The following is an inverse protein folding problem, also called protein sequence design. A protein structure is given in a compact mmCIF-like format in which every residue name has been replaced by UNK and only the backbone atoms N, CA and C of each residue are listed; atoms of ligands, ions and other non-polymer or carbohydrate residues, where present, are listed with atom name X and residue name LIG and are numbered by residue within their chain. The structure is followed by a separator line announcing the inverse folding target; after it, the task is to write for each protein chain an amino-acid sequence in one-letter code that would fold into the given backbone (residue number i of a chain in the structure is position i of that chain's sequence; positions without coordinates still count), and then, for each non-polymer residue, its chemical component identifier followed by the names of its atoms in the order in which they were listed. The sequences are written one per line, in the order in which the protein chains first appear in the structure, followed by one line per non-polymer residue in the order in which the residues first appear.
data_IF_211323014895
#
_entry.id   IF_211323014895
#
_cell.length_a   1.000
_cell.length_b   1.000
_cell.length_c   1.000
_cell.angle_alpha   90.00
_cell.angle_beta   90.00
_cell.angle_gamma   90.00
#
_symmetry.space_group_name_H-M   'P 1'
#
loop_
_entity.id
_entity.type
_entity.pdbx_description
1 polymer ?
#
# COMPACT_ATOMS: atom_id res chain seq x y z
N UNK A 1 -17.71 20.54 -32.90
CA UNK A 1 -16.27 20.30 -33.00
C UNK A 1 -15.75 18.90 -31.89
N UNK A 2 -16.05 18.17 -31.89
CA UNK A 2 -16.40 16.89 -30.98
C UNK A 2 -15.52 16.98 -30.02
N UNK A 3 -16.06 16.51 -29.02
CA UNK A 3 -15.36 16.47 -27.70
C UNK A 3 -14.12 15.02 -28.00
N UNK A 4 -13.14 14.94 -27.19
CA UNK A 4 -12.39 14.48 -27.11
C UNK A 4 -12.43 13.06 -26.34
N UNK A 5 -12.90 11.89 -26.94
CA UNK A 5 -13.31 10.66 -26.37
C UNK A 5 -12.59 10.45 -25.13
N UNK A 6 -13.51 10.05 -23.74
CA UNK A 6 -13.27 9.57 -22.56
C UNK A 6 -12.39 8.04 -22.86
N UNK A 7 -11.28 7.70 -22.60
CA UNK A 7 -10.52 6.79 -22.98
C UNK A 7 -11.63 5.16 -21.76
N UNK A 8 -12.73 4.63 -22.49
CA UNK A 8 -13.27 3.38 -22.18
C UNK A 8 -11.99 2.36 -21.64
N UNK A 9 -12.11 2.62 -20.82
CA UNK A 9 -11.56 0.93 -19.86
C UNK A 9 -11.97 -0.10 -20.29
N UNK A 10 -11.47 -0.70 -21.53
CA UNK A 10 -12.06 -1.89 -21.64
C UNK A 10 -12.11 -3.19 -20.49
N UNK A 11 -13.66 -3.12 -20.04
CA UNK A 11 -13.71 -4.43 -19.26
C UNK A 11 -13.64 -5.11 -19.88
N UNK A 12 -13.34 -6.58 -19.31
CA UNK A 12 -12.57 -7.76 -19.45
C UNK A 12 -13.58 -8.27 -20.25
N UNK A 13 -13.98 -9.23 -21.20
CA UNK A 13 -14.62 -10.03 -21.90
C UNK A 13 -14.04 -11.32 -22.89
N UNK A 14 -14.63 -12.71 -22.47
CA UNK A 14 -14.05 -13.28 -22.74
C UNK A 14 -14.42 -13.37 -23.77
N UNK A 15 -13.02 -14.63 -24.62
CA UNK A 15 -12.83 -14.20 -26.36
C UNK A 15 -13.70 -14.78 -27.27
N UNK A 16 -13.98 -14.33 -27.81
CA UNK A 16 -14.87 -15.51 -29.45
C UNK A 16 -15.28 -16.81 -29.06
N UNK A 17 -13.74 -16.89 -29.14
CA UNK A 17 -14.11 -18.46 -29.61
C UNK A 17 -14.07 -18.87 -28.02
N UNK A 18 -14.56 -18.70 -26.98
CA UNK A 18 -15.59 -19.08 -26.42
C UNK A 18 -16.94 -19.50 -26.60
N UNK A 19 -17.38 -19.01 -27.40
CA UNK A 19 -19.03 -19.39 -28.41
C UNK A 19 -18.73 -20.72 -29.04
N UNK A 20 -17.40 -21.24 -29.44
CA UNK A 20 -17.36 -22.77 -30.48
C UNK A 20 -17.35 -23.74 -29.54
N UNK A 21 -18.12 -24.11 -29.65
CA UNK A 21 -18.29 -25.48 -28.61
C UNK A 21 -17.12 -26.50 -29.37
N UNK A 22 -17.07 -27.17 -29.97
CA UNK A 22 -15.55 -27.82 -30.53
C UNK A 22 -14.46 -27.19 -30.07
N UNK A 23 -13.99 -25.93 -30.12
CA UNK A 23 -12.99 -25.37 -29.35
C UNK A 23 -13.11 -25.37 -28.09
N UNK A 24 -13.93 -24.94 -27.27
CA UNK A 24 -14.20 -25.24 -25.74
C UNK A 24 -13.92 -26.53 -25.47
N UNK A 25 -14.38 -27.58 -25.86
CA UNK A 25 -14.37 -28.98 -24.96
C UNK A 25 -13.33 -29.40 -25.75
N UNK A 26 -12.21 -29.02 -26.85
CA UNK A 26 -10.83 -29.39 -26.61
C UNK A 26 -10.17 -28.83 -25.70
N UNK A 27 -10.27 -27.60 -25.29
CA UNK A 27 -9.64 -26.84 -24.47
C UNK A 27 -10.11 -27.01 -22.93
N UNK A 28 -10.92 -27.36 -22.89
CA UNK A 28 -11.58 -28.05 -21.20
C UNK A 28 -10.98 -29.29 -21.00
N UNK A 29 -10.32 -30.42 -21.92
CA UNK A 29 -10.10 -31.42 -22.06
C UNK A 29 -8.76 -31.54 -21.39
N UNK A 30 -7.86 -32.48 -20.45
CA UNK A 30 -7.21 -32.91 -20.44
C UNK A 30 -6.12 -32.92 -21.50
N UNK A 31 -4.88 -32.38 -21.54
CA UNK A 31 -4.01 -33.18 -22.56
C UNK A 31 -3.97 -34.52 -23.15
N UNK A 32 -4.00 -34.71 -24.55
CA UNK A 32 -3.66 -36.11 -24.98
C UNK A 32 -1.90 -36.22 -24.59
N UNK A 33 -1.97 -37.83 -24.37
CA UNK A 33 -0.63 -38.37 -24.21
C UNK A 33 0.66 -37.41 -24.95
N UNK A 34 1.56 -36.76 -24.43
CA UNK A 34 2.72 -36.19 -25.22
C UNK A 34 3.24 -37.07 -26.21
N UNK A 35 2.96 -38.38 -26.15
CA UNK A 35 3.66 -39.52 -27.45
C UNK A 35 2.93 -39.69 -28.70
N UNK A 36 1.46 -38.97 -28.18
CA UNK A 36 0.48 -38.91 -29.12
C UNK A 36 0.25 -37.54 -29.90
N UNK A 37 0.16 -36.34 -29.14
CA UNK A 37 0.51 -35.17 -29.82
C UNK A 37 1.26 -34.56 -29.29
N UNK A 38 2.72 -33.91 -29.15
CA UNK A 38 3.84 -33.57 -28.63
C UNK A 38 3.46 -31.94 -28.61
N UNK A 39 2.39 -31.12 -29.23
CA UNK A 39 2.21 -29.66 -29.59
C UNK A 39 1.22 -29.65 -28.95
N UNK A 40 -0.28 -30.71 -28.22
CA UNK A 40 -1.13 -30.26 -27.83
C UNK A 40 -1.39 -29.49 -26.50
N UNK A 41 -0.43 -29.44 -25.17
CA UNK A 41 -0.61 -29.23 -24.46
C UNK A 41 0.36 -27.63 -24.54
N UNK A 42 0.98 -27.35 -25.70
CA UNK A 42 1.68 -26.29 -25.73
C UNK A 42 0.82 -24.97 -26.23
N UNK A 43 -0.03 -25.39 -26.82
CA UNK A 43 -1.69 -24.48 -27.41
C UNK A 43 -2.49 -24.46 -26.23
N UNK A 44 -3.00 -25.58 -25.76
CA UNK A 44 -3.80 -25.02 -24.65
C UNK A 44 -3.24 -24.11 -23.26
N UNK A 45 -2.14 -24.54 -23.26
CA UNK A 45 -0.99 -23.89 -22.13
C UNK A 45 -1.05 -22.23 -22.62
N UNK A 46 -0.72 -22.13 -23.75
CA UNK A 46 -0.65 -20.43 -23.68
C UNK A 46 -2.19 -20.09 -23.92
N UNK A 47 -3.37 -20.70 -24.63
CA UNK A 47 -4.58 -20.25 -23.82
C UNK A 47 -5.00 -19.67 -23.26
N UNK A 48 -4.86 -20.66 -21.78
CA UNK A 48 -5.20 -20.38 -21.17
C UNK A 48 -4.56 -19.41 -19.90
N UNK A 49 -3.09 -19.49 -20.17
CA UNK A 49 -1.79 -18.40 -19.78
C UNK A 49 -2.49 -17.06 -19.74
N UNK A 50 -2.47 -17.09 -20.93
CA UNK A 50 -2.74 -15.63 -21.84
C UNK A 50 -4.09 -15.27 -21.24
N UNK A 51 -5.34 -15.91 -21.18
CA UNK A 51 -6.62 -15.24 -20.95
C UNK A 51 -6.55 -15.28 -19.30
N UNK A 52 -6.05 -16.32 -18.13
CA UNK A 52 -5.98 -15.85 -16.90
C UNK A 52 -5.02 -14.29 -16.75
N UNK A 53 -3.98 -14.24 -17.67
CA UNK A 53 -3.04 -12.94 -17.36
C UNK A 53 -3.87 -11.60 -17.85
N UNK A 54 -4.59 -11.79 -18.81
CA UNK A 54 -5.53 -10.86 -19.74
C UNK A 54 -6.81 -10.36 -18.30
N UNK A 55 -7.40 -11.31 -17.86
CA UNK A 55 -8.35 -10.90 -17.03
C UNK A 55 -7.77 -10.41 -15.53
N UNK A 56 -6.55 -10.97 -15.41
CA UNK A 56 -5.88 -10.22 -14.06
C UNK A 56 -5.38 -9.12 -14.45
N UNK A 57 -4.51 -8.86 -15.34
CA UNK A 57 -4.40 -7.19 -16.00
C UNK A 57 -5.39 -6.05 -16.13
N UNK A 58 -6.58 -6.27 -16.81
CA UNK A 58 -7.59 -6.08 -17.05
C UNK A 58 -8.39 -5.39 -15.70
N UNK A 59 -8.84 -6.74 -14.74
CA UNK A 59 -9.45 -6.01 -13.70
C UNK A 59 -8.47 -6.13 -12.43
N UNK A 60 -7.01 -5.82 -13.06
CA UNK A 60 -5.86 -5.01 -11.75
C UNK A 60 -5.92 -6.31 -10.21
N UNK A 61 -5.93 -7.35 -10.83
CA UNK A 61 -6.26 -8.25 -9.62
C UNK A 61 -4.42 -8.88 -9.34
N UNK A 62 -4.16 -8.49 -8.14
CA UNK A 62 -2.83 -8.54 -7.53
C UNK A 62 -2.41 -9.75 -7.07
N UNK A 63 -3.90 -10.43 -6.45
CA UNK A 63 -3.52 -11.86 -5.97
C UNK A 63 -5.13 -12.64 -5.93
N UNK A 64 -4.90 -13.70 -6.63
CA UNK A 64 -6.00 -14.87 -6.45
C UNK A 64 -5.48 -16.04 -5.98
N UNK A 65 -6.82 -16.85 -6.03
CA UNK A 65 -6.65 -18.42 -5.83
C UNK A 65 -7.21 -19.10 -7.10
N UNK A 66 -7.33 -20.53 -6.71
CA UNK A 66 -8.15 -20.99 -7.81
C UNK A 66 -9.48 -21.08 -7.81
N UNK A 67 -9.82 -20.58 -6.59
CA UNK A 67 -11.54 -20.42 -7.09
C UNK A 67 -12.40 -19.44 -7.85
N UNK A 68 -11.20 -18.44 -7.63
CA UNK A 68 -11.75 -16.89 -8.14
C UNK A 68 -11.29 -17.69 -9.87
N UNK A 69 -10.16 -17.91 -10.35
CA UNK A 69 -10.34 -18.46 -11.47
C UNK A 69 -11.90 -19.28 -12.23
N UNK A 70 -12.14 -20.36 -11.23
CA UNK A 70 -13.37 -21.24 -11.73
C UNK A 70 -14.53 -20.76 -12.05
N UNK A 71 -14.58 -19.26 -10.65
CA UNK A 71 -15.72 -18.44 -10.76
C UNK A 71 -15.90 -17.95 -12.08
N UNK A 72 -14.84 -17.06 -12.74
CA UNK A 72 -14.81 -16.65 -13.98
C UNK A 72 -14.88 -17.54 -14.65
N UNK A 73 -14.00 -18.14 -15.00
CA UNK A 73 -13.84 -19.22 -15.99
C UNK A 73 -14.67 -20.74 -16.41
N UNK A 74 -15.95 -20.45 -15.79
CA UNK A 74 -17.02 -21.85 -15.70
C UNK A 74 -17.62 -21.60 -17.21
N UNK A 75 -17.61 -22.41 -17.74
CA UNK A 75 -18.77 -23.25 -19.28
C UNK A 75 -19.56 -23.87 -18.45
N UNK A 76 -20.89 -24.19 -18.61
CA UNK A 76 -21.93 -25.33 -18.67
C UNK A 76 -21.53 -26.05 -16.89
N UNK A 77 -21.34 -25.52 -15.70
CA UNK A 77 -20.99 -25.48 -14.99
C UNK A 77 -19.39 -26.40 -14.54
N UNK A 78 -18.74 -26.53 -15.58
CA UNK A 78 -17.53 -27.28 -15.62
C UNK A 78 -16.42 -25.57 -15.95
N UNK A 79 -15.39 -26.03 -15.03
CA UNK A 79 -13.92 -25.75 -15.22
C UNK A 79 -12.96 -26.37 -16.26
N UNK A 80 -11.85 -25.58 -16.64
CA UNK A 80 -11.31 -26.45 -17.43
C UNK A 80 -10.20 -27.67 -16.68
N UNK A 81 -10.61 -29.08 -16.98
CA UNK A 81 -10.04 -29.95 -16.01
C UNK A 81 -8.01 -29.74 -16.56
N UNK A 82 -7.48 -28.81 -17.10
CA UNK A 82 -6.38 -29.30 -16.93
C UNK A 82 -5.61 -27.78 -16.10
N UNK A 83 -6.79 -27.05 -15.21
CA UNK A 83 -6.42 -25.91 -14.47
C UNK A 83 -5.39 -26.08 -13.37
N UNK A 84 -5.28 -27.24 -13.00
CA UNK A 84 -4.21 -26.81 -12.19
C UNK A 84 -2.61 -27.37 -12.52
N UNK A 85 -2.76 -27.96 -13.85
CA UNK A 85 -1.45 -28.21 -14.56
C UNK A 85 -1.14 -27.16 -15.24
N UNK A 86 -1.89 -26.11 -15.25
CA UNK A 86 -1.66 -24.78 -16.33
C UNK A 86 -1.48 -23.87 -15.16
N UNK A 87 -1.91 -23.69 -14.07
CA UNK A 87 -1.26 -23.61 -12.49
C UNK A 87 0.31 -23.59 -11.98
N UNK A 88 0.37 -24.91 -12.40
CA UNK A 88 2.19 -25.40 -11.59
C UNK A 88 3.18 -24.83 -13.09
N UNK A 89 2.27 -25.15 -14.44
CA UNK A 89 3.58 -24.86 -15.64
C UNK A 89 3.28 -22.65 -15.35
N UNK A 90 2.62 -21.89 -14.91
CA UNK A 90 2.61 -20.53 -14.77
C UNK A 90 3.56 -20.53 -13.48
N UNK A 91 3.63 -21.08 -12.38
CA UNK A 91 4.43 -21.09 -11.46
C UNK A 91 5.80 -21.64 -11.64
N UNK A 92 5.73 -21.96 -12.52
CA UNK A 92 7.14 -23.29 -12.76
C UNK A 92 7.51 -21.94 -13.63
N UNK A 93 7.03 -20.87 -14.98
CA UNK A 93 7.31 -20.14 -15.35
C UNK A 93 7.72 -18.89 -14.63
N UNK A 94 7.03 -18.53 -13.97
CA UNK A 94 7.51 -16.83 -13.24
C UNK A 94 6.84 -16.51 -13.03
N UNK A 95 5.42 -16.88 -14.39
CA UNK A 95 4.02 -15.89 -14.86
C UNK A 95 3.17 -15.52 -13.30
N UNK A 96 3.47 -16.73 -12.54
CA UNK A 96 2.42 -16.47 -11.41
C UNK A 96 3.32 -17.19 -10.15
N UNK A 97 3.55 -16.55 -8.77
CA UNK A 97 4.40 -17.01 -7.57
C UNK A 97 3.78 -17.02 -6.24
N UNK A 98 3.52 -17.84 -5.22
CA UNK A 98 2.91 -18.42 -3.95
C UNK A 98 2.87 -17.08 -3.30
N UNK A 99 1.95 -16.71 -2.29
CA UNK A 99 2.27 -15.58 -1.57
C UNK A 99 3.42 -15.73 -0.80
N UNK A 100 3.73 -17.34 -0.42
CA UNK A 100 4.07 -17.27 0.74
C UNK A 100 5.74 -16.88 0.34
N UNK A 101 6.09 -17.97 -1.15
CA UNK A 101 7.57 -17.26 -1.86
C UNK A 101 7.80 -16.05 -1.93
N UNK A 102 6.42 -15.46 -2.70
CA UNK A 102 6.95 -13.96 -2.36
C UNK A 102 7.23 -13.64 -1.02
N UNK A 103 6.81 -13.38 0.08
CA UNK A 103 7.11 -12.88 1.61
C UNK A 103 9.04 -13.48 2.16
N UNK A 104 9.36 -14.74 1.67
CA UNK A 104 10.16 -15.22 2.17
C UNK A 104 11.36 -15.26 1.62
N UNK A 105 11.59 -14.40 0.45
CA UNK A 105 13.11 -14.59 -0.27
C UNK A 105 14.04 -14.03 0.69
N UNK A 106 14.82 -14.55 0.96
CA UNK A 106 15.99 -13.95 1.35
C UNK A 106 17.41 -15.34 1.06
N UNK A 107 17.58 -15.32 -0.45
CA UNK A 107 19.18 -15.78 -0.47
C UNK A 107 19.18 -16.44 -1.79
N UNK A 108 20.97 -16.10 -2.53
CA UNK A 108 21.04 -15.62 -4.06
C UNK A 108 21.53 -16.64 -4.91
N UNK A 109 20.77 -18.05 -4.38
CA UNK A 109 21.17 -19.06 -5.26
C UNK A 109 20.44 -20.05 -5.84
N UNK A 110 19.66 -19.92 -7.20
CA UNK A 110 19.25 -21.21 -7.89
C UNK A 110 19.04 -20.94 -9.14
N UNK A 111 19.31 -20.32 -10.43
CA UNK A 111 19.02 -20.40 -11.71
C UNK A 111 17.92 -19.10 -12.21
N UNK A 112 17.50 -18.72 -10.71
CA UNK A 112 16.46 -17.63 -11.56
C UNK A 112 17.21 -16.12 -11.37
N UNK A 113 18.76 -16.05 -11.85
CA UNK A 113 19.50 -14.95 -11.65
C UNK A 113 19.29 -13.88 -12.57
N UNK A 114 17.71 -13.32 -13.39
CA UNK A 114 17.11 -12.22 -14.10
C UNK A 114 16.34 -11.27 -13.46
N UNK A 115 16.08 -12.05 -12.00
CA UNK A 115 15.49 -10.31 -11.76
C UNK A 115 16.60 -9.76 -10.38
N UNK A 116 17.26 -9.37 -10.07
CA UNK A 116 18.16 -8.87 -9.22
C UNK A 116 17.74 -7.77 -8.32
N UNK A 117 17.35 -8.21 -7.24
CA UNK A 117 17.29 -7.99 -5.73
C UNK A 117 17.70 -8.15 -4.80
N UNK A 118 18.38 -7.77 -4.10
CA UNK A 118 19.56 -7.88 -2.81
C UNK A 118 18.40 -7.33 -2.04
N UNK A 119 17.78 -8.14 -1.18
CA UNK A 119 17.12 -7.41 0.28
C UNK A 119 18.10 -7.17 0.92
N UNK A 120 17.55 -6.03 1.77
CA UNK A 120 18.02 -5.28 3.06
C UNK A 120 17.24 -5.79 3.95
N UNK A 121 17.56 -6.37 5.22
CA UNK A 121 16.84 -7.57 6.11
C UNK A 121 15.80 -7.00 7.14
N UNK A 122 15.29 -5.47 6.57
CA UNK A 122 14.57 -4.53 7.69
C UNK A 122 12.86 -4.68 6.98
N UNK A 123 12.43 -5.60 5.79
CA UNK A 123 11.40 -5.37 5.65
C UNK A 123 10.37 -6.52 6.11
N UNK A 124 10.47 -7.25 6.71
CA UNK A 124 10.19 -8.52 7.54
C UNK A 124 9.20 -7.52 9.10
N UNK A 125 10.07 -6.48 9.59
CA UNK A 125 8.97 -6.12 10.71
C UNK A 125 8.07 -5.86 10.77
N UNK A 126 7.79 -4.76 9.60
CA UNK A 126 6.47 -4.22 9.74
C UNK A 126 4.87 -5.11 8.56
N UNK A 127 5.38 -6.46 8.21
CA UNK A 127 4.54 -6.97 7.83
C UNK A 127 4.02 -8.34 8.48
N UNK A 128 4.23 -8.28 10.13
CA UNK A 128 3.78 -9.33 11.17
C UNK A 128 3.03 -8.32 12.09
N UNK A 129 2.66 -6.91 12.18
CA UNK A 129 1.88 -6.37 13.60
C UNK A 129 0.51 -6.90 13.05
N UNK A 130 -0.18 -6.97 12.19
CA UNK A 130 -1.64 -6.56 11.98
C UNK A 130 -2.20 -8.10 11.40
N UNK A 131 -1.18 -9.10 11.26
CA UNK A 131 -1.85 -10.47 10.54
C UNK A 131 -0.97 -11.62 11.70
N UNK A 132 -0.78 -11.37 12.55
CA UNK A 132 -0.23 -12.39 13.49
C UNK A 132 -1.39 -13.07 14.60
N UNK A 133 -2.19 -11.94 14.79
CA UNK A 133 -3.67 -12.00 15.35
C UNK A 133 -4.46 -12.93 15.14
N UNK A 134 -4.56 -13.32 13.37
CA UNK A 134 -5.33 -14.16 12.54
C UNK A 134 -4.38 -15.63 12.46
N UNK A 135 -4.24 -15.90 12.95
CA UNK A 135 -3.31 -17.24 13.20
C UNK A 135 -3.08 -18.12 14.06
N UNK A 136 -4.65 -18.00 14.91
CA UNK A 136 -5.00 -19.39 14.92
C UNK A 136 -5.18 -20.02 13.88
N UNK A 137 -5.31 -21.38 13.73
CA UNK A 137 -6.21 -22.45 12.94
C UNK A 137 -5.72 -22.62 11.39
N UNK A 138 -4.79 -24.31 11.64
CA UNK A 138 -4.88 -24.98 10.92
C UNK A 138 -6.50 -25.52 10.24
N UNK A 139 -6.27 -24.75 8.92
CA UNK A 139 -6.72 -25.31 7.78
C UNK A 139 -6.14 -25.80 6.83
N UNK A 140 -6.15 -26.76 5.24
CA UNK A 140 -5.78 -26.43 4.16
C UNK A 140 -6.18 -25.23 3.37
N UNK A 141 -5.47 -24.02 3.98
CA UNK A 141 -5.73 -23.05 2.82
C UNK A 141 -4.66 -22.73 1.04
N UNK A 142 -6.09 -22.96 0.69
CA UNK A 142 -6.55 -22.61 -0.63
C UNK A 142 -5.33 -22.22 -1.15
N UNK A 143 -4.10 -21.78 -1.98
CA UNK A 143 -3.06 -21.55 -2.01
C UNK A 143 -3.86 -20.08 -2.93
N UNK A 144 -2.93 -19.21 -2.60
CA UNK A 144 -2.98 -17.99 -3.69
C UNK A 144 -1.56 -17.59 -4.01
N UNK A 145 -2.00 -17.02 -5.41
CA UNK A 145 -0.81 -16.52 -6.21
C UNK A 145 -1.10 -15.05 -6.56
N UNK A 146 0.03 -14.85 -6.56
CA UNK A 146 0.29 -13.47 -6.45
C UNK A 146 0.76 -13.25 -8.36
N UNK A 147 0.35 -12.01 -8.83
CA UNK A 147 0.99 -11.65 -10.64
C UNK A 147 1.63 -11.00 -10.63
N UNK A 148 2.92 -11.02 -11.10
CA UNK A 148 4.04 -9.99 -10.71
C UNK A 148 3.99 -9.41 -11.66
N UNK A 149 3.59 -9.73 -13.20
CA UNK A 149 3.14 -8.17 -14.36
C UNK A 149 2.17 -7.54 -13.39
N UNK A 150 0.87 -7.89 -12.96
CA UNK A 150 0.11 -7.25 -12.51
C UNK A 150 0.65 -6.32 -11.30
N UNK A 151 1.19 -6.53 -10.60
CA UNK A 151 1.90 -5.88 -9.73
C UNK A 151 3.28 -5.04 -9.95
N UNK A 152 3.74 -4.76 -10.68
CA UNK A 152 4.84 -4.15 -11.49
C UNK A 152 4.32 -2.72 -12.07
N UNK A 153 3.18 -3.44 -13.17
CA UNK A 153 2.41 -1.78 -13.73
C UNK A 153 1.65 -1.15 -12.83
N UNK A 154 1.14 -1.98 -11.42
CA UNK A 154 0.83 -1.07 -10.20
C UNK A 154 1.60 -0.25 -9.74
N UNK A 155 2.88 -0.86 -9.14
CA UNK A 155 3.78 0.00 -8.97
C UNK A 155 4.16 1.31 -9.58
N UNK A 156 4.56 0.49 -11.49
CA UNK A 156 4.51 1.99 -12.29
C UNK A 156 3.51 2.90 -12.42
N UNK A 157 2.76 2.77 -12.06
CA UNK A 157 1.49 3.62 -11.86
C UNK A 157 1.26 4.39 -10.44
N UNK A 158 1.82 3.91 -9.38
CA UNK A 158 1.80 4.35 -7.87
C UNK A 158 3.12 5.43 -8.22
N UNK A 159 4.30 5.35 -9.25
CA UNK A 159 5.51 6.00 -8.94
C UNK A 159 5.81 6.93 -9.82
N UNK A 160 4.24 7.15 -10.76
CA UNK A 160 3.62 8.33 -11.50
C UNK A 160 2.51 9.44 -10.92
N UNK A 161 2.26 9.13 -10.00
CA UNK A 161 1.19 9.84 -8.35
C UNK A 161 2.21 10.94 -8.08
N UNK A 162 1.56 11.96 -7.81
CA UNK A 162 2.21 13.79 -7.42
C UNK A 162 2.64 12.69 -5.98
N UNK A 163 2.31 12.17 -5.07
CA UNK A 163 2.65 11.73 -3.98
C UNK A 163 4.03 10.75 -4.09
N UNK A 164 4.39 10.13 -5.20
CA UNK A 164 6.18 9.76 -5.23
C UNK A 164 6.54 10.27 -5.59
N UNK A 165 5.94 12.16 -5.85
CA UNK A 165 7.17 12.52 -6.18
C UNK A 165 7.18 13.91 -5.19
N UNK A 166 6.71 13.59 -4.46
CA UNK A 166 7.00 14.17 -2.61
C UNK A 166 8.36 13.44 -1.84
N UNK A 167 9.07 13.72 -1.06
CA UNK A 167 10.04 13.51 -0.29
C UNK A 167 9.52 13.34 1.47
N UNK A 168 8.33 13.78 1.51
CA UNK A 168 7.52 13.54 2.54
C UNK A 168 7.37 12.22 3.36
N UNK A 169 7.10 12.93 4.56
CA UNK A 169 6.77 11.34 5.61
C UNK A 169 5.53 11.05 5.55
N UNK A 170 4.93 10.02 5.03
CA UNK A 170 3.35 9.53 5.33
C UNK A 170 2.93 8.80 5.98
N UNK A 171 1.75 8.49 6.94
CA UNK A 171 1.58 7.36 7.10
C UNK A 171 0.73 6.28 5.99
N UNK A 172 1.04 5.30 6.46
CA UNK A 172 -0.06 3.91 5.21
C UNK A 172 -1.26 4.24 5.19
N UNK A 173 -1.95 4.60 6.18
CA UNK A 173 -3.28 4.81 6.28
C UNK A 173 -3.73 6.14 5.95
N UNK A 174 -2.74 7.51 5.58
CA UNK A 174 -3.21 8.39 5.14
C UNK A 174 -2.97 7.85 3.70
N UNK A 175 -2.00 7.27 3.20
CA UNK A 175 -1.79 6.61 1.88
C UNK A 175 -3.17 5.75 1.59
N UNK A 176 -3.43 5.13 1.94
CA UNK A 176 -4.52 4.47 1.90
C UNK A 176 -6.00 5.70 1.44
N UNK A 177 -6.10 6.67 2.92
CA UNK A 177 -7.31 6.84 2.45
C UNK A 177 -7.07 8.40 1.26
N UNK A 178 -6.09 8.44 0.40
CA UNK A 178 -5.79 9.62 -0.42
C UNK A 178 -5.78 9.00 -1.68
N UNK A 179 -5.81 7.64 -2.06
CA UNK A 179 -5.61 6.65 -2.63
C UNK A 179 -6.07 5.37 -2.65
N UNK A 180 -7.59 5.23 -2.51
CA UNK A 180 -8.10 4.04 -2.07
C UNK A 180 -8.73 3.24 -3.03
N UNK A 181 -8.60 3.57 -4.14
CA UNK A 181 -8.50 3.53 -5.74
C UNK A 181 -7.27 2.42 -5.88
N UNK A 182 -6.42 2.31 -5.17
CA UNK A 182 -5.06 1.49 -5.72
C UNK A 182 -4.59 0.99 -4.08
N UNK A 183 -5.18 1.75 -3.38
CA UNK A 183 -4.79 0.91 -1.83
C UNK A 183 -5.84 0.65 -1.04
N UNK A 184 -7.38 0.37 -1.71
CA UNK A 184 -8.04 -0.15 -0.59
C UNK A 184 -8.31 -1.84 -0.08
N UNK A 185 -6.97 -2.46 -0.32
CA UNK A 185 -7.15 -3.97 0.47
C UNK A 185 -5.53 -4.18 0.95
N UNK A 186 -5.61 -4.02 2.35
CA UNK A 186 -4.45 -4.17 2.80
C UNK A 186 -3.35 -5.49 2.52
N UNK A 187 -4.42 -6.15 2.24
CA UNK A 187 -3.05 -7.26 1.68
C UNK A 187 -2.53 -6.94 0.58
N UNK A 188 -3.27 -6.63 -0.76
CA UNK A 188 -2.42 -5.77 -1.53
C UNK A 188 -1.61 -4.50 -1.26
N UNK A 189 -2.01 -3.58 -0.64
CA UNK A 189 -1.54 -2.57 -0.22
C UNK A 189 0.21 -2.93 0.41
N UNK A 190 0.07 -4.00 0.78
CA UNK A 190 1.16 -4.59 1.49
C UNK A 190 2.27 -5.19 0.37
N UNK A 191 2.08 -6.24 -0.37
CA UNK A 191 2.26 -6.36 -1.81
C UNK A 191 3.37 -5.65 -1.98
N UNK A 192 2.26 -4.53 -2.43
CA UNK A 192 2.94 -3.04 -3.02
C UNK A 192 4.23 -2.46 -2.48
N UNK A 193 3.77 -2.47 -1.20
CA UNK A 193 4.82 -1.46 -0.97
C UNK A 193 5.88 -1.90 -0.74
N UNK A 194 5.88 -3.60 0.15
CA UNK A 194 7.35 -4.55 0.21
C UNK A 194 8.05 -4.28 -1.58
N UNK A 195 7.21 -4.39 -2.31
CA UNK A 195 7.69 -4.26 -3.88
C UNK A 195 8.23 -3.41 -4.27
N UNK A 196 8.04 -1.85 -3.92
CA UNK A 196 8.38 -0.77 -4.25
C UNK A 196 9.71 -0.16 -2.96
N UNK A 197 9.40 -1.12 -1.54
CA UNK A 197 10.91 -1.18 -0.83
C UNK A 197 11.70 -1.90 -1.36
N UNK A 198 11.48 -2.80 -2.01
CA UNK A 198 12.81 -3.73 -2.18
C UNK A 198 13.30 -3.25 -3.93
N UNK A 199 12.70 -2.61 -4.29
CA UNK A 199 12.97 -1.79 -5.68
C UNK A 199 13.50 -0.68 -5.17
N UNK A 200 13.93 -0.21 -3.57
CA UNK A 200 14.90 0.95 -3.22
C UNK A 200 14.08 1.92 -3.85
N UNK A 201 12.27 1.97 -3.95
CA UNK A 201 12.06 3.08 -4.32
C UNK A 201 11.28 4.15 -3.24
N UNK A 202 10.80 3.03 -2.46
CA UNK A 202 10.05 4.08 -1.21
C UNK A 202 10.93 3.28 -0.01
N UNK A 203 10.85 3.78 1.27
CA UNK A 203 11.65 3.68 2.50
C UNK A 203 10.69 3.34 3.25
N UNK A 204 9.88 2.26 4.52
CA UNK A 204 9.07 2.41 5.17
C UNK A 204 9.58 2.01 6.52
N UNK A 205 9.02 2.16 7.70
CA UNK A 205 9.64 2.03 8.99
C UNK A 205 8.27 2.25 9.66
N UNK A 206 7.88 0.34 10.11
CA UNK A 206 6.90 0.45 11.63
C UNK A 206 7.40 0.35 12.64
N UNK A 207 6.77 0.86 13.56
CA UNK A 207 6.56 1.30 15.13
C UNK A 207 5.19 0.48 15.36
N UNK A 208 4.70 -0.28 16.59
CA UNK A 208 3.53 -0.63 17.35
C UNK A 208 2.69 -0.08 17.28
N UNK A 209 2.27 0.92 16.19
CA UNK A 209 1.26 1.95 16.53
C UNK A 209 1.33 2.83 15.14
N UNK A 210 1.96 2.57 14.17
CA UNK A 210 2.06 3.65 13.23
C UNK A 210 2.82 2.77 11.85
N UNK A 211 2.59 2.74 10.43
CA UNK A 211 3.53 2.63 9.64
C UNK A 211 3.86 3.32 8.74
N UNK A 212 5.40 4.10 8.87
CA UNK A 212 5.27 5.25 7.83
C UNK A 212 5.95 4.92 6.72
N UNK A 213 5.40 5.52 6.16
CA UNK A 213 6.32 5.77 4.53
C UNK A 213 7.02 6.77 3.60
N UNK A 214 7.71 7.10 3.20
CA UNK A 214 8.67 7.63 2.15
C UNK A 214 9.14 7.25 0.44
N UNK A 215 8.77 7.95 -0.28
CA UNK A 215 8.72 7.84 -1.31
C UNK A 215 10.25 8.58 -1.54
N UNK A 216 11.59 7.63 -2.40
CA UNK A 216 12.66 8.05 -2.76
C UNK A 216 12.80 8.83 -3.81
N UNK A 217 12.71 9.79 -4.07
CA UNK A 217 13.09 10.63 -5.55
C UNK A 217 14.55 10.03 -5.64
N UNK A 218 14.39 9.94 -6.86
CA UNK A 218 15.95 9.74 -7.74
C UNK A 218 16.93 10.84 -7.83
N UNK A 219 17.25 11.77 -6.97
CA UNK A 219 18.25 12.56 -7.35
C UNK A 219 19.43 12.69 -8.44
N UNK A 220 18.78 12.80 -9.46
CA UNK A 220 19.37 13.34 -10.44
C UNK A 220 20.77 14.13 -10.29
N UNK A 221 21.63 13.57 -9.64
CA UNK A 221 22.89 14.40 -9.74
C UNK A 221 23.24 14.35 -10.82
N UNK A 222 22.99 15.81 -11.57
CA UNK A 222 23.64 16.02 -12.52
C UNK A 222 25.42 16.53 -12.45
N UNK A 223 26.43 15.52 -12.89
CA UNK A 223 27.07 15.96 -12.84
C UNK A 223 27.77 16.95 -13.64
N UNK A 224 27.72 18.54 -13.35
CA UNK A 224 28.74 19.09 -14.13
C UNK A 224 29.67 18.51 -14.47
N UNK A 225 30.11 18.08 -15.82
CA UNK A 225 31.41 17.74 -16.33
C UNK A 225 32.27 18.84 -16.56
N UNK A 226 32.89 18.91 -15.03
CA UNK A 226 34.33 19.90 -15.41
C UNK A 226 35.55 19.03 -16.05
N UNK A 227 35.43 19.75 -17.55
CA UNK A 227 36.58 19.36 -18.11
C UNK A 227 37.85 19.34 -17.41
N UNK A 228 38.31 18.78 -16.88
CA UNK A 228 40.13 19.17 -16.62
C UNK A 228 40.19 19.47 -17.95
N UNK A 229 41.84 20.58 -17.95
CA UNK A 229 42.55 21.22 -19.18
C UNK A 229 43.60 19.68 -20.08
N UNK A 230 43.05 18.50 -19.47
CA UNK A 230 43.95 16.89 -20.25
C UNK A 230 43.13 16.53 -20.56
N UNK A 231 42.22 16.49 -21.49
CA UNK A 231 41.45 15.63 -22.55
C UNK A 231 41.14 13.85 -21.78
N UNK A 232 41.41 13.41 -20.54
CA UNK A 232 41.20 12.33 -20.23
C UNK A 232 39.89 12.44 -19.73
N UNK A 233 38.65 11.82 -20.06
CA UNK A 233 37.41 11.22 -18.56
C UNK A 233 37.95 10.39 -17.74
N UNK A 234 38.03 10.62 -16.49
CA UNK A 234 38.19 9.71 -14.95
C UNK A 234 37.13 9.46 -15.40
N UNK A 235 36.94 7.60 -15.45
CA UNK A 235 35.81 6.71 -15.04
C UNK A 235 35.09 7.03 -14.39
N UNK A 236 33.85 7.50 -14.02
CA UNK A 236 32.82 7.92 -12.56
C UNK A 236 33.39 6.83 -11.95
N UNK A 237 34.67 6.97 -10.73
CA UNK A 237 33.89 6.06 -9.35
C UNK A 237 32.29 5.59 -9.28
N UNK A 238 32.22 4.77 -8.46
CA UNK A 238 30.87 4.28 -8.16
C UNK A 238 30.53 4.98 -6.64
N UNK A 239 30.29 6.29 -6.74
CA UNK A 239 29.81 6.58 -5.34
C UNK A 239 28.30 5.59 -5.16
N UNK A 240 28.52 5.27 -4.33
CA UNK A 240 27.50 4.76 -3.24
C UNK A 240 26.09 5.40 -3.24
N UNK A 241 25.22 5.29 -4.39
CA UNK A 241 23.54 6.01 -4.17
C UNK A 241 23.33 5.79 -2.50
N UNK A 242 23.43 6.90 -2.43
CA UNK A 242 22.92 7.27 -0.80
C UNK A 242 21.27 6.98 -0.65
N UNK A 243 21.35 5.62 -0.04
CA UNK A 243 19.63 5.21 0.11
C UNK A 243 19.21 6.33 1.00
N UNK A 244 18.57 6.66 0.27
CA UNK A 244 17.24 7.90 1.78
C UNK A 244 16.56 6.80 2.23
N UNK A 245 16.91 7.35 3.70
CA UNK A 245 16.45 6.67 5.31
C UNK A 245 15.52 7.31 5.29
N UNK A 246 14.53 6.98 6.50
CA UNK A 246 13.36 7.72 7.36
C UNK A 246 14.27 8.56 8.29
N UNK A 247 14.55 10.05 8.35
CA UNK A 247 15.31 10.56 9.11
C UNK A 247 14.88 10.93 10.36
N UNK A 248 15.61 11.05 11.41
CA UNK A 248 14.98 11.61 13.07
C UNK A 248 14.10 12.92 12.71
N UNK A 249 13.98 14.06 11.75
CA UNK A 249 13.37 14.71 11.20
C UNK A 249 11.84 14.57 10.85
N UNK A 250 12.16 13.20 9.57
CA UNK A 250 10.64 12.92 9.50
C UNK A 250 10.14 12.04 10.36
N UNK A 251 10.53 11.36 11.45
CA UNK A 251 10.15 10.61 12.74
C UNK A 251 9.18 12.19 13.42
N UNK A 252 9.81 12.77 13.66
CA UNK A 252 9.42 14.18 14.72
C UNK A 252 8.42 14.42 14.01
N UNK A 253 8.06 15.13 12.60
CA UNK A 253 7.39 15.24 11.91
C UNK A 253 5.54 14.50 11.90
N UNK A 254 6.24 13.07 11.39
CA UNK A 254 5.22 11.97 11.96
C UNK A 254 4.53 12.30 12.95
N UNK A 255 5.44 11.98 14.11
CA UNK A 255 4.73 12.26 15.68
C UNK A 255 3.96 13.63 15.51
N UNK A 256 4.39 14.86 14.93
CA UNK A 256 3.49 15.74 15.15
C UNK A 256 2.34 15.68 14.40
N UNK A 257 2.40 15.35 13.02
CA UNK A 257 1.11 15.01 12.49
C UNK A 257 -0.18 13.86 13.24
N UNK A 258 0.56 12.94 13.39
CA UNK A 258 -0.47 11.93 14.20
C UNK A 258 -0.91 12.87 15.80
N UNK A 259 0.11 13.26 16.09
CA UNK A 259 -0.86 14.40 17.53
C UNK A 259 -1.71 15.11 17.07
N UNK A 260 -1.81 15.80 15.49
CA UNK A 260 -2.43 16.51 15.48
C UNK A 260 -4.02 16.31 15.14
N UNK A 261 -3.74 15.01 14.72
CA UNK A 261 -4.83 14.46 14.21
C UNK A 261 -5.80 13.96 15.34
N UNK A 262 -5.19 13.95 16.22
CA UNK A 262 -5.92 13.12 17.42
C UNK A 262 -6.17 13.71 18.07
N UNK A 263 -5.73 15.38 17.96
CA UNK A 263 -5.97 16.62 18.95
C UNK A 263 -7.33 16.92 18.37
N UNK A 264 -7.57 17.16 16.84
CA UNK A 264 -8.42 17.20 16.21
C UNK A 264 -9.95 16.53 16.42
N UNK A 265 -9.47 15.09 16.18
CA UNK A 265 -10.41 14.79 16.31
C UNK A 265 -11.18 14.27 17.70
N UNK A 266 -10.66 14.99 18.73
CA UNK A 266 -10.80 15.05 20.32
C UNK A 266 -11.85 16.66 20.34
N UNK A 267 -10.81 17.90 19.82
CA UNK A 267 -11.18 18.65 20.05
C UNK A 267 -12.84 18.45 19.35
N UNK A 268 -12.97 18.45 18.14
CA UNK A 268 -14.71 18.08 17.33
C UNK A 268 -15.62 16.57 18.10
N UNK A 269 -14.98 15.58 18.67
CA UNK A 269 -15.84 15.43 19.76
C UNK A 269 -16.42 15.84 21.34
N UNK A 270 -15.43 16.75 21.57
CA UNK A 270 -15.85 17.75 22.86
C UNK A 270 -16.99 18.70 22.31
N UNK A 271 -16.71 18.96 21.38
CA UNK A 271 -17.43 20.41 20.78
C UNK A 271 -19.15 19.77 20.60
N UNK A 272 -19.19 17.61 19.68
CA UNK A 272 -20.40 17.54 20.09
C UNK A 272 -20.73 17.34 20.80
N UNK A 273 -20.87 16.88 22.01
CA UNK A 273 -20.87 16.52 23.52
C UNK A 273 -21.21 17.85 23.98
N UNK A 274 -20.26 19.07 24.29
CA UNK A 274 -20.70 20.29 24.76
C UNK A 274 -22.17 20.83 23.53
N UNK A 275 -22.49 20.79 23.01
CA UNK A 275 -23.76 20.64 22.19
C UNK A 275 -24.49 19.91 22.45
N UNK A 276 -24.40 19.01 22.68
CA UNK A 276 -25.52 17.63 23.47
C UNK A 276 -26.06 17.92 24.83
N UNK A 277 -24.71 18.50 25.65
CA UNK A 277 -25.06 18.63 27.18
C UNK A 277 -26.09 20.33 27.00
N UNK A 278 -25.89 21.20 26.13
CA UNK A 278 -26.69 22.29 25.80
C UNK A 278 -28.04 22.22 25.37
N UNK A 279 -28.52 20.71 24.76
CA UNK A 279 -29.57 20.81 24.03
C UNK A 279 -30.00 20.40 25.28
N UNK A 280 -29.51 18.71 25.86
CA UNK A 280 -30.21 18.78 27.44
C UNK A 280 -30.69 19.26 28.40
N UNK A 281 -29.92 20.49 28.50
CA UNK A 281 -29.94 21.76 29.22
C UNK A 281 -31.41 22.47 29.31
N UNK A 282 -31.32 22.82 27.66
CA UNK A 282 -32.68 23.34 27.22
C UNK A 282 -33.79 22.49 27.45
N UNK A 283 -33.67 21.42 27.30
CA UNK A 283 -34.90 20.18 27.21
C UNK A 283 -34.86 20.07 28.60
N UNK A 284 -34.26 19.94 29.58
CA UNK A 284 -34.67 19.73 31.65
C UNK A 284 -35.08 21.35 31.69
N UNK A 285 -35.07 22.27 31.56
CA UNK A 285 -35.43 23.63 31.49
C UNK A 285 -37.14 23.57 30.81
N UNK A 286 -37.43 23.18 29.93
CA UNK A 286 -38.79 23.24 29.46
C UNK A 286 -39.43 21.64 30.17
N UNK A 287 -38.75 20.91 30.85
CA UNK A 287 -39.64 20.14 31.95
C UNK A 287 -39.64 20.43 32.85
N UNK A 288 -39.15 21.58 33.64
CA UNK A 288 -39.03 21.85 34.96
C UNK A 288 -38.38 21.84 35.83
N UNK A 289 -37.40 20.93 35.11
CA UNK A 289 -35.95 20.44 35.77
C UNK A 289 -34.86 21.43 35.92
N UNK A 290 -35.16 22.38 36.59
CA UNK A 290 -34.14 22.75 37.00
C UNK A 290 -32.44 22.71 37.61
N UNK A 291 -32.69 21.45 38.38
CA UNK A 291 -31.58 20.85 39.02
C UNK A 291 -30.89 20.01 37.73
N UNK A 292 -31.72 19.39 36.90
CA UNK A 292 -30.62 18.36 35.59
C UNK A 292 -30.48 19.38 34.70
N UNK A 293 -31.00 20.69 34.73
CA UNK A 293 -30.48 21.42 33.85
C UNK A 293 -29.29 22.15 34.24
N UNK A 294 -29.13 22.74 35.35
CA UNK A 294 -27.48 23.15 36.07
C UNK A 294 -26.80 22.14 35.83
N UNK A 295 -27.16 20.90 36.33
CA UNK A 295 -25.87 20.00 36.26
C UNK A 295 -25.28 19.56 34.79
N UNK A 296 -26.41 19.88 33.71
CA UNK A 296 -26.39 19.51 32.72
C UNK A 296 -24.83 20.92 31.81
N UNK A 297 -25.30 21.91 32.09
CA UNK A 297 -24.73 23.07 32.20
C UNK A 297 -23.47 22.94 32.85
N UNK A 298 -23.44 22.72 33.66
CA UNK A 298 -22.04 22.32 34.77
C UNK A 298 -21.02 21.49 34.35
N UNK A 299 -21.30 20.84 33.59
CA UNK A 299 -20.75 19.82 32.98
C UNK A 299 -19.88 20.08 31.44
N UNK A 300 -20.93 20.86 30.78
CA UNK A 300 -20.48 21.72 29.66
C UNK A 300 -19.18 22.57 29.90
N UNK A 301 -19.80 23.19 31.21
CA UNK A 301 -18.32 24.04 31.50
C UNK A 301 -17.06 23.51 32.07
N UNK A 302 -17.33 22.25 32.27
CA UNK A 302 -16.02 21.77 32.98
C UNK A 302 -15.54 21.12 31.39
N UNK A 303 -16.29 20.69 30.33
CA UNK A 303 -15.58 20.33 29.47
C UNK A 303 -15.29 21.21 28.39
N UNK A 304 -16.01 22.73 28.53
CA UNK A 304 -15.18 23.88 27.89
C UNK A 304 -13.84 24.06 28.46
N UNK A 305 -13.15 23.76 29.39
CA UNK A 305 -12.27 24.46 29.94
C UNK A 305 -11.19 23.29 29.18
N UNK A 306 -11.50 21.95 29.29
CA UNK A 306 -10.39 20.97 28.82
C UNK A 306 -10.16 21.26 27.05
N UNK A 307 -11.34 21.76 26.60
CA UNK A 307 -11.31 21.94 24.88
C UNK A 307 -10.05 23.22 24.75
N UNK A 308 -10.50 24.23 25.89
CA UNK A 308 -9.67 25.35 25.34
C UNK A 308 -8.16 24.89 25.90
N UNK A 309 -7.60 24.06 26.69
CA UNK A 309 -6.49 23.80 26.98
C UNK A 309 -6.27 22.64 25.85
N UNK A 310 -6.79 22.23 24.91
CA UNK A 310 -6.77 21.04 23.46
C UNK A 310 -6.39 21.98 22.60
N UNK A 311 -7.51 22.95 22.19
CA UNK A 311 -6.96 23.80 21.19
C UNK A 311 -5.89 24.66 21.67
N UNK A 312 -5.13 24.73 22.28
CA UNK A 312 -3.73 25.84 22.83
C UNK A 312 -3.09 24.55 22.57
N UNK A 313 -3.38 23.31 23.28
CA UNK A 313 -2.03 22.19 22.51
C UNK A 313 -2.18 22.16 20.67
N UNK A 314 -3.11 22.35 20.31
CA UNK A 314 -3.27 21.85 18.56
C UNK A 314 -2.59 23.02 18.04
N UNK A 315 -2.69 24.45 18.55
CA UNK A 315 -2.13 25.29 18.37
C UNK A 315 -0.33 25.31 18.54
N UNK A 316 -0.19 25.00 19.78
CA UNK A 316 1.44 24.62 19.77
C UNK A 316 2.30 23.53 18.85
N UNK A 317 0.98 22.75 18.55
CA UNK A 317 1.80 21.35 17.22
C UNK A 317 1.64 21.98 15.81
N UNK A 318 0.99 23.07 15.54
CA UNK A 318 0.90 23.43 14.23
C UNK A 318 1.83 24.54 14.28
N UNK A 319 2.49 25.29 15.09
CA UNK A 319 3.34 26.14 15.38
C UNK A 319 4.89 25.48 15.26
N UNK A 320 4.99 24.28 15.82
CA UNK A 320 6.13 23.56 15.88
C UNK A 320 6.44 22.59 14.63
N UNK A 321 5.08 21.85 13.93
CA UNK A 321 4.98 21.75 12.67
C UNK A 321 5.79 22.68 11.64
N UNK A 322 5.43 23.88 11.65
CA UNK A 322 5.75 24.92 10.87
C UNK A 322 7.29 25.43 11.08
N UNK A 323 7.81 25.88 12.17
CA UNK A 323 9.44 25.69 12.49
C UNK A 323 10.20 24.59 12.04
N UNK A 324 9.57 23.36 12.40
CA UNK A 324 10.47 22.04 11.69
C UNK A 324 10.42 21.96 9.84
N UNK A 325 9.56 22.39 9.42
CA UNK A 325 9.55 22.71 8.02
C UNK A 325 10.23 23.54 7.55
N UNK A 326 10.40 24.84 8.21
CA UNK A 326 11.65 25.92 8.10
C UNK A 326 12.75 25.63 8.28
N UNK A 327 13.42 24.37 9.19
CA UNK A 327 14.09 24.26 10.20
C UNK A 327 15.48 23.37 8.92
N UNK A 328 15.79 24.52 8.48
CA UNK A 328 17.40 23.44 7.32
C UNK A 328 18.10 23.37 8.08
N UNK A 329 18.62 23.46 9.70
CA UNK A 329 19.63 22.58 10.55
C UNK A 329 19.04 21.89 11.16
N UNK A 330 19.56 20.96 11.88
CA UNK A 330 20.00 19.99 12.83
C UNK A 330 19.69 20.25 14.36
N UNK A 331 20.00 21.39 14.72
CA UNK A 331 20.17 22.36 16.04
C UNK A 331 18.74 22.80 16.35
N UNK A 332 17.88 23.31 15.33
CA UNK A 332 16.27 23.49 15.72
C UNK A 332 15.31 21.99 15.74
N UNK A 333 15.65 20.99 15.34
CA UNK A 333 15.26 20.05 15.08
C UNK A 333 15.28 19.43 16.45
N UNK A 334 16.59 19.39 16.84
CA UNK A 334 17.00 18.79 18.78
C UNK A 334 15.97 19.67 19.54
N UNK A 335 15.66 20.76 19.61
CA UNK A 335 15.27 21.58 20.55
C UNK A 335 13.71 21.48 20.59
N UNK A 336 13.45 21.11 18.89
CA UNK A 336 11.69 20.69 19.09
C UNK A 336 11.54 19.55 19.48
N UNK A 337 12.27 18.40 19.03
CA UNK A 337 12.21 16.98 19.75
C UNK A 337 12.07 16.88 21.60
N UNK A 338 12.53 17.86 22.21
CA UNK A 338 13.23 18.31 23.36
C UNK A 338 11.76 18.44 24.04
N UNK A 339 11.38 19.48 23.16
CA UNK A 339 9.84 20.03 24.11
C UNK A 339 9.06 19.12 23.47
N UNK A 340 9.21 18.26 22.36
CA UNK A 340 7.69 16.82 22.66
C UNK A 340 7.86 16.01 23.48
N UNK A 341 9.29 15.67 24.38
CA UNK A 341 9.51 14.33 24.91
C UNK A 341 8.76 15.30 26.58
N UNK A 342 9.07 16.25 26.60
CA UNK A 342 8.44 17.38 27.79
C UNK A 342 6.90 17.07 28.08
N UNK A 343 6.29 16.95 26.52
CA UNK A 343 4.88 16.87 26.93
C UNK A 343 4.18 15.75 26.99
N UNK A 344 4.92 14.48 26.85
CA UNK A 344 4.56 13.14 27.11
C UNK A 344 4.65 12.81 28.77
N UNK A 345 4.91 13.66 29.43
CA UNK A 345 4.98 13.87 31.34
C UNK A 345 4.09 14.22 31.62
N UNK A 346 2.89 14.46 31.32
CA UNK A 346 1.68 15.46 31.76
C UNK A 346 0.48 14.14 31.49
#
# INVERSE_FOLDING_TARGET
MGSPDSSSSRAFRLPDCWKDDVRMTALFALPRNESLNPHDWAGKYKFWKELILEWATLNQILVFDVEDIKKVFVRNGKFPASLNRVLEDMKKNGDIVTKDQYSYQTDQSSSWARWGISLITSSVAWSWNKVMTSLTETEETIPKYVVPSVLKKMCEKILQLPIASSEEIMEVEELTDLHPEVFGNDEETQLILNHLQNLGKVAIEASSDQTMIKFIIPTIKTKQSQLNNSGWSVSPAKQKEKTIEITEVDRSLATLKRTEKLLNDEIESMEMEMKTLEQTARARLKEGSRGAAKAALYRRKQLQAVFEKRNQALSNIQTMKLQLGQAKTDSKVKLILFALLSMHSW
#
